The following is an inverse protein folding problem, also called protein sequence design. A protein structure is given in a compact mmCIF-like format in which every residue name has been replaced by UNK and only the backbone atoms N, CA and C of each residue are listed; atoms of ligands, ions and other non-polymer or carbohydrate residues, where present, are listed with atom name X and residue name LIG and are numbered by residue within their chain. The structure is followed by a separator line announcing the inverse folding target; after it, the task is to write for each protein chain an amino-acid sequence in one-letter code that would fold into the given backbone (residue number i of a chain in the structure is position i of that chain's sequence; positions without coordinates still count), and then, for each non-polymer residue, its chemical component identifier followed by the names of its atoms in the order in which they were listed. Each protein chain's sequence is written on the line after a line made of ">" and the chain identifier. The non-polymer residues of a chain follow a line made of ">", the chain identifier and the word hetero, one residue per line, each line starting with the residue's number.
data_IF_498973840951
#
_entry.id   IF_498973840951
#
_cell.length_a   1.000
_cell.length_b   1.000
_cell.length_c   1.000
_cell.angle_alpha   90.00
_cell.angle_beta   90.00
_cell.angle_gamma   90.00
#
_symmetry.space_group_name_H-M   'P 1'
#
loop_
_entity.id
_entity.type
_entity.pdbx_description
1 polymer ?
#
# COMPACT_ATOMS: atom_id res chain seq x y z
N UNK A 1 12.92 12.73 10.05
CA UNK A 1 12.60 11.74 10.35
C UNK A 1 10.89 11.61 11.03
N UNK A 2 10.43 13.20 11.33
CA UNK A 2 8.95 13.32 11.39
C UNK A 2 8.33 13.00 10.48
N UNK A 3 8.59 13.96 9.27
CA UNK A 3 7.71 13.66 8.06
C UNK A 3 7.74 11.94 7.64
N UNK A 4 8.23 11.18 7.97
CA UNK A 4 8.01 9.76 7.70
C UNK A 4 7.38 9.11 8.37
N UNK A 5 7.20 8.84 9.76
CA UNK A 5 6.49 8.93 10.42
C UNK A 5 5.12 8.88 10.65
N UNK A 6 4.89 10.04 10.09
CA UNK A 6 3.42 10.84 10.02
C UNK A 6 2.98 10.14 8.12
N UNK A 7 3.82 9.84 7.42
CA UNK A 7 3.15 9.35 6.21
C UNK A 7 2.84 7.96 6.66
N UNK A 8 3.63 7.26 7.20
CA UNK A 8 3.20 5.86 7.98
C UNK A 8 2.17 5.91 8.20
N UNK A 9 2.21 7.06 9.59
CA UNK A 9 0.55 6.69 10.41
C UNK A 9 -0.54 7.28 9.62
N UNK A 10 -0.27 7.98 8.78
CA UNK A 10 -1.46 8.61 8.20
C UNK A 10 -1.84 7.46 6.90
N UNK A 11 -1.01 6.89 6.92
CA UNK A 11 -1.26 5.27 5.33
C UNK A 11 -2.46 4.28 6.48
N UNK A 12 -1.66 3.86 7.78
CA UNK A 12 -1.98 3.27 9.17
C UNK A 12 -3.61 3.83 9.37
N UNK A 13 -3.47 4.76 9.47
CA UNK A 13 -5.08 5.40 10.23
C UNK A 13 -5.83 5.30 9.01
N UNK A 14 -5.32 5.87 7.25
CA UNK A 14 -6.63 5.92 6.55
C UNK A 14 -7.03 4.36 5.83
N UNK A 15 -6.47 3.33 6.38
CA UNK A 15 -7.00 1.72 5.92
C UNK A 15 -7.58 1.39 7.24
N UNK A 16 -7.36 2.10 8.50
CA UNK A 16 -8.09 1.77 9.36
C UNK A 16 -9.46 1.83 9.28
N UNK A 17 -9.80 3.79 8.81
CA UNK A 17 -10.90 4.22 8.66
C UNK A 17 -11.16 3.57 7.79
N UNK A 18 -10.94 2.93 6.34
CA UNK A 18 -11.28 2.18 5.44
C UNK A 18 -12.06 0.23 5.83
N UNK A 19 -11.34 0.21 6.51
CA UNK A 19 -11.66 -1.26 7.09
C UNK A 19 -12.64 -1.25 8.60
N UNK A 20 -12.09 -1.09 9.20
CA UNK A 20 -12.42 -1.49 10.88
C UNK A 20 -13.38 -0.37 11.12
N UNK A 21 -13.25 0.94 10.70
CA UNK A 21 -14.40 2.01 11.77
C UNK A 21 -15.69 1.80 10.46
N UNK A 22 -15.53 1.75 9.44
CA UNK A 22 -16.66 1.91 8.45
C UNK A 22 -17.51 0.42 8.84
N UNK A 23 -16.86 -0.66 8.89
CA UNK A 23 -17.90 -1.87 10.03
C UNK A 23 -17.68 -1.90 11.39
N UNK A 24 -17.24 -0.79 12.00
CA UNK A 24 -18.11 -0.34 13.45
C UNK A 24 -19.35 0.41 12.97
N UNK A 25 -19.55 1.82 12.24
CA UNK A 25 -20.56 2.06 11.93
C UNK A 25 -21.95 1.57 11.42
N UNK A 26 -21.46 0.71 10.49
CA UNK A 26 -22.63 -0.56 10.08
C UNK A 26 -23.29 -1.24 11.73
N UNK A 27 -22.25 -1.53 12.23
CA UNK A 27 -22.78 -2.53 13.50
C UNK A 27 -23.54 -1.33 14.92
N UNK A 28 -23.44 -0.10 14.75
CA UNK A 28 -23.84 0.37 15.51
C UNK A 28 -25.34 0.75 14.68
N UNK A 29 -25.44 0.83 13.61
CA UNK A 29 -26.99 0.81 12.43
C UNK A 29 -27.03 -0.19 12.15
N UNK A 30 -27.52 -1.38 12.32
CA UNK A 30 -27.79 -2.33 11.79
C UNK A 30 -29.05 -2.67 11.22
N UNK A 31 -29.81 -1.77 11.29
CA UNK A 31 -30.61 -1.77 9.62
C UNK A 31 -30.93 -0.77 9.13
N UNK A 32 -29.61 0.02 8.97
CA UNK A 32 -29.00 0.81 7.57
C UNK A 32 -28.79 -0.06 6.58
N UNK A 33 -30.00 -1.49 6.03
CA UNK A 33 -28.93 -2.19 5.33
C UNK A 33 -28.79 -1.66 3.71
N UNK A 34 -29.21 0.08 3.67
CA UNK A 34 -29.25 0.64 2.37
C UNK A 34 -28.18 1.33 2.33
N UNK A 35 -27.38 1.68 3.00
CA UNK A 35 -25.88 2.06 3.48
C UNK A 35 -24.71 0.96 3.76
N UNK A 36 -25.27 -0.22 3.73
CA UNK A 36 -24.24 -1.17 3.83
C UNK A 36 -23.45 -1.10 2.53
N UNK A 37 -23.58 -0.93 1.60
CA UNK A 37 -22.49 -1.31 0.56
C UNK A 37 -21.79 0.08 0.46
N UNK A 38 -22.14 1.28 0.82
CA UNK A 38 -21.25 2.35 0.99
C UNK A 38 -20.42 2.41 1.93
N UNK A 39 -20.76 1.82 3.24
CA UNK A 39 -20.02 1.83 4.50
C UNK A 39 -18.98 0.14 3.96
N UNK A 40 -19.72 -0.43 3.22
CA UNK A 40 -18.10 -1.77 3.53
C UNK A 40 -17.55 -1.78 1.97
N UNK A 41 -18.32 -1.24 0.88
CA UNK A 41 -17.38 -1.49 -0.69
C UNK A 41 -15.82 -1.46 -0.05
N UNK A 42 -15.66 -0.23 -0.15
CA UNK A 42 -14.22 0.16 0.30
C UNK A 42 -13.06 -0.78 1.05
N UNK A 43 -13.73 -1.32 2.09
CA UNK A 43 -12.62 -2.32 2.29
C UNK A 43 -12.24 -3.66 1.61
N UNK A 44 -13.78 -3.78 1.24
CA UNK A 44 -13.66 -5.14 0.20
C UNK A 44 -13.49 -4.85 -1.08
N UNK A 45 -12.79 -3.76 -1.40
CA UNK A 45 -11.91 -3.33 -2.55
C UNK A 45 -10.73 -3.36 -2.10
N UNK A 46 -9.58 -3.24 -3.27
CA UNK A 46 -8.32 -2.95 -2.75
C UNK A 46 -7.98 -1.91 -3.78
N UNK A 47 -6.80 -1.54 -3.38
CA UNK A 47 -6.08 -0.15 -4.10
C UNK A 47 -4.55 0.41 -3.33
N UNK A 48 -3.58 0.27 -4.49
CA UNK A 48 -2.54 0.73 -4.51
C UNK A 48 -2.79 2.16 -3.99
N UNK A 49 -1.27 2.55 -3.13
CA UNK A 49 -1.45 3.40 -2.73
C UNK A 49 0.36 4.37 -3.25
N UNK A 50 0.86 5.13 -3.48
CA UNK A 50 2.02 6.13 -3.86
C UNK A 50 2.00 7.45 -3.61
N UNK A 51 2.59 7.83 -2.98
CA UNK A 51 2.42 9.57 -2.21
C UNK A 51 4.05 9.81 -2.76
N UNK A 52 4.48 10.92 -3.40
CA UNK A 52 5.62 11.86 -3.78
C UNK A 52 5.36 12.72 -2.88
N UNK A 53 6.05 13.37 -1.09
CA UNK A 53 6.16 14.47 -1.19
C UNK A 53 7.67 15.13 -1.19
N UNK A 54 7.60 16.38 -1.90
CA UNK A 54 8.86 17.23 -1.96
C UNK A 54 8.98 18.67 -1.20
N UNK A 55 9.72 18.33 -0.08
CA UNK A 55 9.83 19.67 0.47
C UNK A 55 10.54 20.99 -0.38
N UNK A 56 10.34 22.17 -0.87
CA UNK A 56 10.70 22.84 -1.08
C UNK A 56 12.17 23.59 -0.74
N UNK A 57 12.23 23.75 1.00
CA UNK A 57 13.37 24.52 1.86
C UNK A 57 13.93 23.63 1.80
N UNK A 58 13.99 22.27 2.21
CA UNK A 58 15.14 21.22 2.22
C UNK A 58 15.54 20.33 1.05
N UNK A 59 14.67 20.49 0.02
CA UNK A 59 15.14 20.29 -1.54
C UNK A 59 14.84 18.69 -1.17
N UNK A 60 14.68 18.05 -0.23
CA UNK A 60 14.23 16.89 -0.14
C UNK A 60 12.84 16.17 -0.85
N UNK A 61 13.05 15.30 -1.51
CA UNK A 61 11.83 14.40 -2.19
C UNK A 61 11.92 13.12 -1.08
N UNK A 62 10.37 12.81 -0.97
CA UNK A 62 10.32 11.71 -0.05
C UNK A 62 9.24 10.70 -0.90
N UNK A 63 9.44 9.76 -1.13
CA UNK A 63 8.50 8.91 -1.75
C UNK A 63 7.67 7.75 -0.54
N UNK A 64 6.50 7.57 -0.57
CA UNK A 64 6.46 6.04 0.20
C UNK A 64 4.80 5.65 -1.15
N UNK A 65 5.18 4.35 -0.75
CA UNK A 65 4.07 3.24 -1.42
C UNK A 65 3.46 2.03 -0.87
N UNK A 66 2.36 1.68 -1.08
CA UNK A 66 1.72 0.36 -0.48
C UNK A 66 1.36 -0.68 -1.85
N UNK A 67 1.71 -1.49 -2.08
CA UNK A 67 1.06 -2.11 -2.95
C UNK A 67 2.08 -2.14 -4.23
N UNK A 68 1.75 -2.59 -5.67
CA UNK A 68 2.83 -2.59 -7.00
C UNK A 68 3.07 -1.47 -7.91
N UNK A 69 2.51 -0.38 -7.58
CA UNK A 69 2.72 1.16 -8.05
C UNK A 69 4.58 1.59 -8.00
N UNK A 70 4.73 2.03 -8.80
CA UNK A 70 6.18 3.02 -9.23
C UNK A 70 6.36 4.00 -9.28
N UNK A 71 7.27 4.49 -8.46
CA UNK A 71 7.71 6.15 -8.23
C UNK A 71 8.90 6.12 -9.41
N UNK A 72 8.75 6.88 -10.34
CA UNK A 72 10.38 6.84 -11.26
C UNK A 72 10.73 8.61 -11.34
N UNK A 73 12.15 8.78 -11.21
CA UNK A 73 12.70 10.40 -10.94
C UNK A 73 13.59 10.08 -12.56
N UNK A 74 12.43 10.70 -13.70
CA UNK A 74 13.27 11.43 -14.71
C UNK A 74 14.47 12.29 -14.28
N UNK A 75 15.92 12.33 -14.78
CA UNK A 75 16.72 13.96 -14.78
C UNK A 75 17.53 13.56 -15.69
N UNK A 76 17.52 15.10 -16.01
CA UNK A 76 18.88 15.23 -17.20
C UNK A 76 19.46 15.87 -16.56
N UNK A 77 20.98 15.17 -17.50
CA UNK A 77 22.06 14.92 -17.21
C UNK A 77 23.07 16.53 -17.36
N UNK A 78 24.02 16.62 -17.07
CA UNK A 78 24.65 17.69 -17.91
C UNK A 78 24.96 17.56 -19.60
N UNK A 79 24.43 16.39 -20.03
CA UNK A 79 25.40 16.53 -21.58
C UNK A 79 23.69 16.04 -22.38
N UNK A 80 22.64 16.88 -21.39
CA UNK A 80 21.51 16.52 -22.10
C UNK A 80 20.84 15.52 -22.19
N UNK A 81 21.30 14.10 -21.53
CA UNK A 81 21.04 12.67 -21.99
C UNK A 81 19.87 12.42 -20.90
N UNK A 82 18.62 12.10 -20.71
CA UNK A 82 17.78 11.69 -19.85
C UNK A 82 17.95 9.72 -19.41
N UNK A 83 18.32 10.56 -17.83
CA UNK A 83 18.13 9.54 -16.97
C UNK A 83 17.00 8.97 -15.91
N UNK A 84 17.17 8.08 -16.08
CA UNK A 84 16.00 7.29 -14.81
C UNK A 84 16.13 6.89 -13.67
N UNK A 85 15.59 6.48 -12.49
CA UNK A 85 15.96 6.62 -11.27
C UNK A 85 15.11 6.11 -10.66
N UNK A 86 14.58 4.85 -10.37
CA UNK A 86 12.89 4.55 -9.03
C UNK A 86 13.56 4.72 -7.82
N UNK A 87 12.55 5.39 -7.50
CA UNK A 87 12.41 5.78 -6.20
C UNK A 87 11.60 4.87 -5.21
N UNK A 88 10.91 3.40 -5.94
CA UNK A 88 10.40 2.81 -5.01
C UNK A 88 10.79 1.58 -5.63
N UNK A 89 10.12 0.59 -4.69
CA UNK A 89 10.27 -1.23 -4.75
C UNK A 89 8.88 -1.53 -4.66
N UNK A 90 8.67 -2.62 -5.65
CA UNK A 90 7.20 -2.65 -6.04
C UNK A 90 7.37 -3.63 -4.91
N UNK A 91 6.08 -3.87 -4.34
CA UNK A 91 5.88 -5.15 -3.33
C UNK A 91 4.97 -5.63 -4.00
N UNK A 92 5.43 -7.03 -4.18
CA UNK A 92 4.86 -8.28 -5.00
C UNK A 92 5.23 -9.30 -4.53
N UNK A 93 4.89 -10.70 -4.99
CA UNK A 93 4.91 -11.98 -4.83
C UNK A 93 6.09 -12.29 -5.56
N UNK A 94 6.59 -11.57 -6.28
CA UNK A 94 7.56 -11.89 -7.28
C UNK A 94 9.30 -10.84 -6.25
N UNK A 95 8.71 -9.92 -5.72
CA UNK A 95 9.87 -9.42 -4.67
C UNK A 95 10.38 -10.35 -3.74
N UNK A 96 11.26 -10.69 -4.26
CA UNK A 96 12.41 -11.79 -2.96
C UNK A 96 12.22 -11.33 -1.46
N UNK A 97 12.17 -9.90 -1.22
CA UNK A 97 12.29 -9.17 0.28
C UNK A 97 10.89 -9.55 0.47
N UNK A 98 9.66 -9.23 -0.15
CA UNK A 98 8.26 -9.20 0.07
C UNK A 98 8.24 -10.99 1.05
N UNK A 99 8.45 -11.83 -0.20
CA UNK A 99 8.06 -13.06 0.19
C UNK A 99 9.26 -13.88 1.66
N UNK A 100 10.71 -13.57 1.52
CA UNK A 100 10.97 -13.42 3.10
C UNK A 100 10.14 -13.01 3.61
N UNK A 101 9.57 -11.70 4.39
CA UNK A 101 8.88 -10.86 4.95
C UNK A 101 7.61 -11.74 5.49
N UNK A 102 6.88 -12.37 4.49
CA UNK A 102 5.69 -12.91 4.84
C UNK A 102 5.71 -14.50 4.92
N UNK A 103 6.97 -15.02 4.45
CA UNK A 103 7.59 -15.91 4.80
C UNK A 103 7.76 -16.65 6.59
N UNK A 104 8.32 -15.09 7.17
CA UNK A 104 8.78 -14.80 8.27
C UNK A 104 7.73 -14.29 9.41
N UNK A 105 6.99 -13.87 8.77
CA UNK A 105 5.58 -13.53 9.91
C UNK A 105 4.64 -14.36 9.79
N UNK A 106 4.93 -15.31 8.86
CA UNK A 106 3.73 -17.20 8.95
C UNK A 106 4.49 -17.99 8.91
N UNK A 107 5.50 -18.46 9.33
CA UNK A 107 6.38 -20.02 9.62
C UNK A 107 5.29 -20.91 9.17
N UNK A 108 4.27 -21.12 9.65
CA UNK A 108 3.28 -22.14 9.67
C UNK A 108 2.82 -22.39 8.55
N UNK A 109 3.12 -21.37 7.47
CA UNK A 109 1.77 -20.99 5.96
C UNK A 109 3.09 -20.87 5.09
N UNK A 110 3.66 -22.29 4.74
CA UNK A 110 4.29 -22.54 3.51
C UNK A 110 3.80 -21.71 2.22
N UNK A 111 2.57 -22.02 2.10
CA UNK A 111 2.04 -21.23 1.06
C UNK A 111 1.22 -19.87 1.33
N UNK A 112 1.77 -19.05 1.82
CA UNK A 112 1.46 -17.85 2.07
C UNK A 112 1.97 -17.04 0.61
N UNK A 113 2.86 -17.37 -0.28
CA UNK A 113 3.32 -16.86 -1.21
C UNK A 113 3.16 -18.30 -2.52
N UNK A 114 1.65 -18.16 -3.46
CA UNK A 114 1.89 -19.28 -4.62
C UNK A 114 1.75 -18.15 -5.44
N UNK A 115 2.80 -18.84 -6.85
CA UNK A 115 2.88 -18.51 -7.92
C UNK A 115 2.97 -16.86 -8.00
N UNK A 116 3.34 -16.13 -7.63
CA UNK A 116 4.44 -15.26 -7.02
C UNK A 116 3.13 -14.21 -6.63
N UNK A 117 2.17 -14.83 -6.04
CA UNK A 117 1.00 -13.69 -5.93
C UNK A 117 0.73 -14.27 -3.88
N UNK A 118 0.34 -13.58 -3.11
CA UNK A 118 -0.31 -13.93 -1.63
C UNK A 118 -1.80 -14.83 -1.95
N UNK A 119 -1.36 -15.70 -1.49
CA UNK A 119 -2.21 -16.81 -1.30
C UNK A 119 -2.90 -17.18 -2.80
N UNK A 120 -2.02 -16.69 -3.87
CA UNK A 120 -2.56 -17.51 -5.09
C UNK A 120 -3.28 -16.75 -5.43
N UNK A 121 -3.51 -15.17 -4.92
CA UNK A 121 -4.86 -14.44 -5.63
C UNK A 121 -4.29 -13.15 -5.54
N UNK A 122 -3.59 -12.47 -4.91
CA UNK A 122 -3.37 -11.32 -4.75
C UNK A 122 -2.09 -10.75 -5.17
N UNK A 123 -1.62 -10.01 -6.14
CA UNK A 123 -0.27 -9.84 -7.20
C UNK A 123 0.52 -8.66 -6.17
N UNK A 124 -0.52 -7.91 -5.46
CA UNK A 124 0.55 -6.72 -4.53
C UNK A 124 0.23 -7.44 -3.05
N UNK A 125 1.58 -7.35 -2.60
CA UNK A 125 2.24 -8.28 -1.32
C UNK A 125 1.58 -7.18 0.30
N UNK A 126 0.91 -5.90 -0.67
CA UNK A 126 0.65 -4.61 0.90
C UNK A 126 -0.43 -3.74 -0.68
N UNK A 127 -1.57 -3.29 0.65
CA UNK A 127 -2.58 -2.49 -0.36
C UNK A 127 -3.65 -2.02 0.71
N UNK A 128 -4.18 -0.95 0.81
CA UNK A 128 -5.32 -0.50 1.19
C UNK A 128 -6.31 -0.89 0.91
N UNK A 129 -7.07 -1.10 1.99
CA UNK A 129 -8.35 -2.73 1.79
C UNK A 129 -8.25 -4.10 1.62
N UNK A 130 -8.96 -4.47 0.71
CA UNK A 130 -8.65 -5.85 0.17
C UNK A 130 -8.57 -6.85 1.60
N UNK A 131 -10.15 -6.29 2.49
CA UNK A 131 -10.72 -7.09 3.68
C UNK A 131 -11.66 -7.95 3.31
N UNK A 132 -11.61 -8.77 2.16
CA UNK A 132 -12.74 -9.29 1.73
C UNK A 132 -12.26 -11.44 1.94
#
# INVERSE_FOLDING_TARGET
>A
MATIRLIKQGFLKLDDEIVNKNVNKLLENPNNKAGAAELLMPALSGSCGLVSFYDTHSKILKVAVTGDSRALLGSLNEENNWTVTALSIDQTGSNPTEVAKLLSEHPNEPNVVRNGRVLGSLEPTRAFGDAS
#
